data_IF_373198149201
#
_entry.id   IF_373198149201
#
_cell.length_a   1.000
_cell.length_b   1.000
_cell.length_c   1.000
_cell.angle_alpha   90.00
_cell.angle_beta   90.00
_cell.angle_gamma   90.00
#
_symmetry.space_group_name_H-M   'P 1'
#
loop_
_entity.id
_entity.type
_entity.pdbx_description
1 polymer ?
#
# COMPACT_ATOMS: atom_id res chain seq x y z
N UNK A 1 -24.49 -21.01 -9.53
CA UNK A 1 -24.64 -20.30 -8.32
C UNK A 1 -25.26 -20.63 -7.77
N UNK A 2 -25.58 -21.21 -6.67
CA UNK A 2 -26.77 -22.36 -5.43
C UNK A 2 -27.85 -21.07 -4.78
N UNK A 3 -28.73 -20.59 -5.80
CA UNK A 3 -29.68 -19.66 -5.15
C UNK A 3 -30.10 -20.34 -4.02
N UNK A 4 -30.83 -21.50 -3.68
CA UNK A 4 -31.70 -22.23 -2.79
C UNK A 4 -30.95 -22.20 -1.79
N UNK A 5 -29.88 -22.52 -1.29
CA UNK A 5 -28.50 -22.33 -0.39
C UNK A 5 -29.00 -20.97 -0.21
N UNK A 6 -28.34 -20.03 -0.91
CA UNK A 6 -28.26 -18.59 -0.95
C UNK A 6 -29.80 -18.72 0.34
N UNK A 7 -30.86 -18.35 -0.71
CA UNK A 7 -32.32 -18.01 0.20
C UNK A 7 -32.27 -18.81 1.20
N UNK A 8 -32.32 -20.02 1.47
CA UNK A 8 -32.60 -20.63 3.00
C UNK A 8 -31.75 -20.39 4.00
N UNK A 9 -30.62 -19.91 3.54
CA UNK A 9 -29.10 -19.42 4.68
C UNK A 9 -29.29 -17.77 4.87
N UNK A 10 -29.95 -16.97 4.25
CA UNK A 10 -29.49 -15.60 3.80
C UNK A 10 -30.60 -14.88 3.56
N UNK A 11 -31.78 -15.07 3.45
CA UNK A 11 -33.11 -14.75 3.30
C UNK A 11 -33.35 -14.09 4.46
N UNK A 12 -33.10 -12.66 4.68
CA UNK A 12 -33.80 -12.60 6.20
C UNK A 12 -35.68 -11.80 6.44
N UNK A 13 -36.21 -11.92 5.10
CA UNK A 13 -37.90 -11.52 4.99
C UNK A 13 -38.55 -12.84 4.56
N UNK A 14 -38.12 -13.97 5.37
CA UNK A 14 -38.96 -15.26 4.74
C UNK A 14 -40.11 -14.64 5.14
N UNK A 15 -40.81 -14.35 5.93
CA UNK A 15 -42.29 -14.23 6.22
C UNK A 15 -42.72 -13.45 4.81
N UNK A 16 -42.01 -12.39 3.71
CA UNK A 16 -41.99 -11.49 2.88
C UNK A 16 -42.06 -11.91 1.57
N UNK A 17 -42.62 -13.14 1.15
CA UNK A 17 -42.16 -13.95 -0.49
C UNK A 17 -42.13 -12.47 -1.66
N UNK A 18 -43.22 -11.64 -1.74
CA UNK A 18 -43.40 -10.83 -2.21
C UNK A 18 -42.00 -9.68 -2.48
N UNK A 19 -41.16 -9.51 -1.40
CA UNK A 19 -39.81 -8.64 -1.93
C UNK A 19 -38.60 -9.39 -2.45
N UNK A 20 -39.08 -10.55 -3.04
CA UNK A 20 -37.87 -11.22 -4.05
C UNK A 20 -36.58 -10.95 -2.97
N UNK A 21 -36.54 -11.31 -1.94
CA UNK A 21 -35.68 -11.09 -0.69
C UNK A 21 -34.04 -11.81 -1.70
N UNK A 22 -34.45 -12.99 -1.77
CA UNK A 22 -33.25 -13.97 -2.42
C UNK A 22 -31.87 -13.80 -2.44
N UNK A 23 -31.60 -13.63 -1.06
CA UNK A 23 -30.22 -13.32 -0.39
C UNK A 23 -29.71 -11.97 -0.21
N UNK A 24 -30.71 -10.79 -1.13
CA UNK A 24 -30.04 -9.94 -1.81
C UNK A 24 -30.13 -8.85 -0.12
N UNK A 25 -31.61 -8.89 0.55
CA UNK A 25 -31.58 -7.88 1.26
C UNK A 25 -30.62 -8.26 2.50
N UNK A 26 -30.17 -8.91 2.46
CA UNK A 26 -28.40 -9.20 3.87
C UNK A 26 -27.47 -8.67 3.30
N UNK A 27 -27.50 -8.80 1.89
CA UNK A 27 -26.17 -8.29 1.47
C UNK A 27 -26.48 -7.15 1.34
N UNK A 28 -27.18 -6.25 1.24
CA UNK A 28 -27.38 -4.78 1.35
C UNK A 28 -27.53 -4.29 2.98
N UNK A 29 -27.92 -4.98 3.62
CA UNK A 29 -27.36 -4.73 4.33
C UNK A 29 -26.21 -4.85 5.37
N UNK A 30 -25.41 -5.52 5.30
CA UNK A 30 -24.22 -5.94 5.14
C UNK A 30 -23.12 -5.02 4.74
N UNK A 31 -23.55 -4.73 3.30
CA UNK A 31 -22.77 -3.23 2.67
C UNK A 31 -23.26 -2.02 3.70
N UNK A 32 -24.27 -1.87 3.63
CA UNK A 32 -24.72 -0.41 4.57
C UNK A 32 -24.02 -0.56 6.19
N UNK A 33 -23.73 -1.29 6.53
CA UNK A 33 -23.02 -1.84 7.91
C UNK A 33 -21.29 -1.46 7.53
N UNK A 34 -20.94 -1.87 6.71
CA UNK A 34 -19.47 -1.40 6.34
C UNK A 34 -19.14 -0.05 5.77
N UNK A 35 -20.63 0.29 5.12
CA UNK A 35 -20.02 1.64 5.15
C UNK A 35 -20.14 2.73 6.19
N UNK A 36 -20.96 2.51 6.95
CA UNK A 36 -20.83 3.31 8.41
C UNK A 36 -19.52 3.27 9.14
N UNK A 37 -18.98 2.45 9.17
CA UNK A 37 -17.91 2.04 9.73
C UNK A 37 -16.91 2.47 8.83
N UNK A 38 -16.76 2.61 8.12
CA UNK A 38 -15.80 2.82 6.84
C UNK A 38 -15.69 4.68 6.50
N UNK A 39 -16.97 5.25 7.11
CA UNK A 39 -17.07 6.59 7.39
C UNK A 39 -16.65 7.36 8.39
N UNK A 40 -16.86 6.12 9.81
CA UNK A 40 -15.98 6.57 11.08
C UNK A 40 -14.83 6.33 10.77
N UNK A 41 -14.02 5.47 10.19
CA UNK A 41 -13.00 5.35 10.23
C UNK A 41 -12.49 6.22 9.56
N UNK A 42 -12.56 6.75 7.97
CA UNK A 42 -12.30 8.05 7.38
C UNK A 42 -12.14 9.04 8.20
N UNK A 43 -13.16 9.47 8.65
CA UNK A 43 -13.31 10.59 9.65
C UNK A 43 -12.39 10.63 10.50
N UNK A 44 -11.42 9.53 10.87
CA UNK A 44 -10.93 9.59 12.23
C UNK A 44 -9.53 9.34 11.34
N UNK A 45 -9.47 9.19 10.24
CA UNK A 45 -8.18 9.50 9.47
C UNK A 45 -8.06 10.90 8.76
N UNK A 46 -8.79 11.60 8.57
CA UNK A 46 -8.71 12.71 8.82
C UNK A 46 -8.32 13.82 9.53
N UNK A 47 -8.04 13.01 10.88
CA UNK A 47 -7.60 14.07 11.98
C UNK A 47 -6.12 13.59 11.91
N UNK A 48 -5.72 12.77 11.22
CA UNK A 48 -3.99 12.74 11.15
C UNK A 48 -3.41 12.99 10.17
N UNK A 49 -3.97 13.02 9.12
CA UNK A 49 -3.42 13.70 7.59
C UNK A 49 -3.66 15.45 7.50
N UNK A 50 -2.46 16.32 8.22
CA UNK A 50 -2.16 17.21 7.95
C UNK A 50 -0.80 17.30 8.93
N UNK A 51 -0.23 15.80 8.54
CA UNK A 51 1.89 16.02 9.24
C UNK A 51 2.34 16.53 7.68
N UNK A 52 2.55 17.51 7.02
CA UNK A 52 3.37 17.88 5.79
C UNK A 52 4.33 16.66 5.95
N UNK A 53 4.90 15.75 5.09
CA UNK A 53 6.13 15.43 4.89
C UNK A 53 7.82 15.99 5.06
N UNK A 54 8.59 16.07 6.07
CA UNK A 54 9.77 16.55 6.59
C UNK A 54 10.52 16.27 6.14
N UNK A 55 10.74 16.14 5.09
CA UNK A 55 12.20 16.09 3.86
C UNK A 55 13.61 16.62 4.78
N UNK A 56 14.35 16.17 5.26
CA UNK A 56 15.73 16.73 5.76
C UNK A 56 16.74 16.23 4.91
N UNK A 57 17.47 16.83 4.45
CA UNK A 57 18.83 16.65 3.51
C UNK A 57 19.54 15.98 5.04
N UNK A 58 20.39 15.25 4.90
CA UNK A 58 21.25 14.88 5.94
C UNK A 58 22.77 14.99 5.25
N UNK A 59 23.50 16.44 5.44
CA UNK A 59 24.92 16.01 4.86
C UNK A 59 25.59 15.10 5.86
N UNK A 60 26.00 14.31 5.58
CA UNK A 60 27.09 13.18 5.92
C UNK A 60 28.10 13.48 5.87
N UNK A 61 28.92 14.41 6.60
CA UNK A 61 30.39 14.82 6.46
C UNK A 61 31.46 13.71 6.94
N UNK A 62 31.48 12.38 6.26
CA UNK A 62 32.32 11.37 6.03
C UNK A 62 33.95 11.75 5.76
N UNK A 63 34.47 11.87 6.81
CA UNK A 63 36.24 11.90 6.97
C UNK A 63 36.65 10.32 6.53
N UNK A 64 36.36 9.96 5.29
CA UNK A 64 37.06 8.69 4.45
C UNK A 64 38.16 8.68 5.24
N UNK A 65 39.00 7.94 5.87
CA UNK A 65 40.70 7.77 5.65
C UNK A 65 41.16 6.85 4.24
N UNK A 66 41.67 7.81 3.55
CA UNK A 66 42.52 7.25 2.84
C UNK A 66 44.00 7.51 2.97
N UNK A 67 44.18 5.90 1.77
CA UNK A 67 45.95 5.98 2.03
C UNK A 67 46.30 5.78 0.42
N UNK A 68 47.59 6.31 0.27
CA UNK A 68 47.99 6.47 -0.65
C UNK A 68 48.70 5.13 -0.71
N UNK A 69 48.94 4.10 -2.42
CA UNK A 69 49.76 3.47 -2.24
C UNK A 69 50.71 3.92 -3.67
N UNK A 70 51.54 3.47 -3.46
CA UNK A 70 52.78 4.01 -4.35
C UNK A 70 53.60 2.93 -4.94
N UNK A 71 53.28 2.69 -6.40
CA UNK A 71 53.91 1.47 -6.72
C UNK A 71 54.41 1.61 -8.25
N UNK A 72 55.54 0.85 -8.86
CA UNK A 72 55.64 1.41 -9.83
C UNK A 72 55.29 0.60 -11.24
N UNK A 73 54.66 -0.36 -10.87
CA UNK A 73 54.08 -1.40 -11.69
C UNK A 73 52.36 -1.90 -11.39
N UNK A 74 51.64 -1.10 -10.77
CA UNK A 74 50.28 -1.46 -10.31
C UNK A 74 49.13 -0.83 -11.51
N UNK A 75 48.47 -1.76 -12.00
CA UNK A 75 47.38 -1.49 -13.13
C UNK A 75 46.57 -1.50 -11.47
N UNK A 76 46.23 -0.12 -11.43
CA UNK A 76 44.94 0.01 -10.42
C UNK A 76 43.71 0.60 -11.82
N UNK A 77 42.68 -0.03 -11.49
CA UNK A 77 41.19 0.09 -12.06
C UNK A 77 40.79 1.60 -11.55
N UNK A 78 40.37 2.39 -12.36
CA UNK A 78 40.01 3.95 -11.83
C UNK A 78 39.03 3.44 -10.91
N UNK A 79 38.91 4.19 -9.31
CA UNK A 79 37.93 4.18 -8.69
C UNK A 79 36.78 4.16 -9.37
N UNK A 80 35.69 3.57 -9.26
CA UNK A 80 34.21 4.06 -9.94
C UNK A 80 33.74 5.30 -8.86
N UNK A 81 33.80 6.59 -9.38
CA UNK A 81 33.69 7.93 -9.41
C UNK A 81 31.95 7.90 -8.55
N UNK A 82 31.35 7.11 -8.38
CA UNK A 82 30.09 7.00 -8.38
C UNK A 82 29.26 5.52 -7.56
N UNK A 83 29.18 6.19 -5.92
CA UNK A 83 28.73 5.02 -5.46
C UNK A 83 26.93 5.47 -5.46
N UNK A 84 26.70 5.77 -6.82
CA UNK A 84 25.06 5.35 -7.32
C UNK A 84 24.74 3.81 -7.13
N UNK A 85 24.45 3.77 -6.10
CA UNK A 85 23.48 2.14 -6.16
C UNK A 85 22.41 2.86 -7.18
N UNK A 86 22.21 1.82 -8.10
CA UNK A 86 21.37 1.41 -9.20
C UNK A 86 20.08 1.35 -8.74
N UNK A 87 19.28 2.18 -8.46
CA UNK A 87 17.94 1.65 -8.03
C UNK A 87 17.47 1.32 -9.28
N UNK A 88 17.15 -0.01 -9.36
CA UNK A 88 16.27 -0.54 -10.31
C UNK A 88 14.99 -0.31 -10.31
N UNK A 89 14.62 0.73 -11.53
CA UNK A 89 13.38 1.24 -11.88
C UNK A 89 13.12 0.10 -12.99
N UNK A 90 11.29 -0.76 -12.61
CA UNK A 90 11.39 -1.48 -14.09
C UNK A 90 10.87 -0.49 -14.43
N UNK A 91 10.30 -1.41 -16.17
CA UNK A 91 10.51 -0.65 -17.27
C UNK A 91 9.14 -0.31 -17.01
N UNK A 92 8.62 1.43 -17.70
CA UNK A 92 7.14 1.77 -17.66
C UNK A 92 6.20 0.66 -19.08
N UNK A 93 5.32 0.42 -18.56
CA UNK A 93 4.20 0.15 -19.58
C UNK A 93 3.79 0.94 -20.13
N UNK A 94 4.07 0.04 -21.23
CA UNK A 94 3.26 1.58 -22.37
C UNK A 94 1.74 1.24 -22.40
#
# INVERSE_FOLDING_TARGET
MNKEYITSVFCINKEHPELHCDGQCFLAKKLKELEGKNKQAQENLKRVVEAEPRFQTIALNHHLPYFIITSENLYIEKPVKDLSISIFHPPKTV
#
